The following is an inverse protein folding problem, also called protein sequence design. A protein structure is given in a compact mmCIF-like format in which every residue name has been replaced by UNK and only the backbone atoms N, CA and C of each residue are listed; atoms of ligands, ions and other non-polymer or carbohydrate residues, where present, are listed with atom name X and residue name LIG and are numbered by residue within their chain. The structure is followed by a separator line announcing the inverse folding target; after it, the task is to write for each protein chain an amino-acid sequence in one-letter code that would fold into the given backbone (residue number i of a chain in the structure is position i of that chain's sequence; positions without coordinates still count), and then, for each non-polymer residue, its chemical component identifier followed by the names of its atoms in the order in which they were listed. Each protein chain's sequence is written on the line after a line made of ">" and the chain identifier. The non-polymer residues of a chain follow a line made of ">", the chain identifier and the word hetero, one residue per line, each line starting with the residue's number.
data_IF_213110002564
#
_entry.id   IF_213110002564
#
_cell.length_a   1.000
_cell.length_b   1.000
_cell.length_c   1.000
_cell.angle_alpha   90.00
_cell.angle_beta   90.00
_cell.angle_gamma   90.00
#
_symmetry.space_group_name_H-M   'P 1'
#
loop_
_entity.id
_entity.type
_entity.pdbx_description
1 polymer ?
#
# COMPACT_ATOMS: atom_id res chain seq x y z
N UNK A 1 7.30 -22.62 8.91
CA UNK A 1 6.69 -21.88 7.14
C UNK A 1 7.64 -22.31 6.51
N UNK A 2 7.39 -22.72 5.00
CA UNK A 2 8.07 -22.85 4.15
C UNK A 2 7.56 -21.61 3.23
N UNK A 3 6.52 -21.03 3.16
CA UNK A 3 6.14 -19.80 2.30
C UNK A 3 5.02 -18.52 3.04
N UNK A 4 5.74 -17.64 3.50
CA UNK A 4 5.34 -16.68 3.91
C UNK A 4 5.04 -15.25 3.11
N UNK A 5 3.79 -15.10 3.13
CA UNK A 5 3.03 -13.52 2.59
C UNK A 5 3.31 -12.79 3.25
N UNK A 6 3.96 -11.38 2.98
CA UNK A 6 3.12 -10.04 3.62
C UNK A 6 2.87 -8.92 2.97
N UNK A 7 1.65 -9.40 3.27
CA UNK A 7 0.57 -8.28 2.47
C UNK A 7 1.09 -6.55 3.00
N UNK A 8 1.24 -5.78 2.53
CA UNK A 8 1.77 -4.22 3.00
C UNK A 8 0.45 -3.56 3.16
N UNK A 9 0.82 -2.51 4.07
CA UNK A 9 -0.46 -1.43 3.65
C UNK A 9 0.25 -0.02 3.75
N UNK A 10 1.55 0.15 3.55
CA UNK A 10 2.58 1.74 3.44
C UNK A 10 3.38 1.24 2.88
N UNK A 11 4.07 2.38 1.75
CA UNK A 11 5.04 2.38 0.95
C UNK A 11 6.36 2.37 1.28
N UNK A 12 6.11 3.09 2.46
CA UNK A 12 6.95 3.24 3.23
C UNK A 12 7.93 2.03 4.06
N UNK A 13 7.05 0.95 4.20
CA UNK A 13 7.69 -0.19 4.89
C UNK A 13 8.43 -1.39 3.52
N UNK A 14 8.02 -0.61 2.50
CA UNK A 14 8.83 -1.95 0.67
C UNK A 14 10.30 -1.86 1.00
N UNK A 15 10.85 -0.89 0.98
CA UNK A 15 12.51 -0.84 1.11
C UNK A 15 12.74 -1.89 2.08
N UNK A 16 11.93 -1.16 3.72
CA UNK A 16 13.12 -2.36 4.60
C UNK A 16 12.37 -3.79 4.69
N UNK A 17 11.72 -4.21 4.31
CA UNK A 17 10.65 -5.69 3.62
C UNK A 17 12.13 -6.05 2.62
N UNK A 18 12.07 -5.66 1.91
CA UNK A 18 12.92 -6.01 0.75
C UNK A 18 14.47 -5.94 0.78
N UNK A 19 14.86 -5.28 1.87
CA UNK A 19 16.27 -5.57 2.48
C UNK A 19 16.47 -6.84 3.49
N UNK A 20 15.34 -6.69 4.55
CA UNK A 20 14.88 -8.05 5.52
C UNK A 20 15.29 -9.34 4.54
N UNK A 21 14.18 -9.16 3.41
CA UNK A 21 14.29 -10.57 2.44
C UNK A 21 15.70 -10.45 2.14
N UNK A 22 16.42 -9.90 1.28
CA UNK A 22 17.76 -9.88 0.99
C UNK A 22 18.78 -10.25 1.73
N UNK A 23 18.59 -10.00 3.13
CA UNK A 23 19.54 -9.97 4.38
C UNK A 23 19.15 -11.99 4.40
N UNK A 24 18.04 -11.89 4.62
CA UNK A 24 17.51 -13.72 5.10
C UNK A 24 18.24 -14.77 3.97
N UNK A 25 18.09 -14.26 2.80
CA UNK A 25 18.67 -15.02 1.55
C UNK A 25 20.04 -14.93 1.57
N UNK A 26 20.71 -14.02 1.60
CA UNK A 26 22.29 -13.85 1.73
C UNK A 26 23.08 -14.64 3.00
N UNK A 27 21.89 -14.66 4.57
CA UNK A 27 22.75 -15.25 5.71
C UNK A 27 22.63 -17.01 5.21
N UNK A 28 21.79 -17.85 4.63
CA UNK A 28 21.69 -18.71 4.02
C UNK A 28 22.90 -19.13 2.64
N UNK A 29 22.98 -18.09 1.93
CA UNK A 29 23.43 -18.62 1.18
C UNK A 29 25.55 -18.25 1.38
N UNK A 30 25.34 -17.54 2.35
CA UNK A 30 27.08 -17.45 3.29
C UNK A 30 26.90 -18.59 4.12
N UNK A 31 25.94 -19.17 4.68
CA UNK A 31 26.28 -20.77 5.17
C UNK A 31 26.08 -21.87 3.76
N UNK A 32 25.86 -21.73 2.62
CA UNK A 32 26.06 -22.72 1.75
C UNK A 32 25.17 -23.25 1.88
N UNK A 33 23.95 -23.21 2.61
CA UNK A 33 22.76 -24.01 2.79
C UNK A 33 20.99 -23.65 1.87
N UNK A 34 20.51 -24.35 1.38
CA UNK A 34 19.35 -23.88 0.88
C UNK A 34 18.30 -22.83 2.25
N UNK A 35 17.76 -21.98 1.67
CA UNK A 35 17.33 -21.09 2.56
C UNK A 35 15.94 -21.65 3.45
N UNK A 36 15.09 -22.79 2.85
CA UNK A 36 14.09 -23.38 3.11
C UNK A 36 12.83 -22.56 3.28
N UNK A 37 12.97 -21.56 2.65
CA UNK A 37 11.58 -21.02 3.19
C UNK A 37 11.25 -19.60 1.74
N UNK A 38 10.38 -19.54 1.25
CA UNK A 38 10.27 -18.24 0.14
C UNK A 38 9.09 -17.68 0.74
N UNK A 39 9.76 -16.48 1.18
CA UNK A 39 9.32 -14.57 1.07
C UNK A 39 8.27 -13.91 -0.22
N UNK A 40 7.25 -13.54 0.24
CA UNK A 40 6.59 -12.56 -0.78
C UNK A 40 6.22 -11.48 -0.77
N UNK A 41 6.66 -10.33 -0.58
CA UNK A 41 5.55 -9.17 -0.45
C UNK A 41 4.54 -8.57 -1.53
N UNK A 42 3.48 -8.59 -1.28
CA UNK A 42 2.28 -7.96 -2.32
C UNK A 42 1.97 -6.51 -1.02
N UNK A 43 1.82 -4.97 -2.26
CA UNK A 43 1.14 -4.52 -1.54
C UNK A 43 -0.48 -4.34 -2.01
N UNK A 44 -0.94 -3.89 -1.22
CA UNK A 44 -2.68 -4.40 -1.44
C UNK A 44 -2.96 -3.24 -2.36
N UNK A 45 -2.45 -2.11 -2.50
CA UNK A 45 -2.47 -1.28 -3.96
C UNK A 45 -2.32 -1.94 -5.53
N UNK A 46 -1.50 -2.80 -5.27
CA UNK A 46 -1.08 -3.52 -6.52
C UNK A 46 -1.40 -4.62 -6.67
N UNK A 47 -2.34 -5.25 -5.56
CA UNK A 47 -3.05 -6.58 -6.02
C UNK A 47 -3.94 -6.19 -7.57
N UNK A 48 -4.44 -7.26 -8.14
CA UNK A 48 -5.05 -7.36 -9.62
C UNK A 48 -6.08 -6.30 -9.55
N UNK A 49 -5.87 -5.68 -10.41
CA UNK A 49 -7.06 -4.58 -10.58
C UNK A 49 -7.34 -3.47 -9.71
N UNK A 50 -6.69 -3.29 -8.48
CA UNK A 50 -7.08 -2.08 -7.61
C UNK A 50 -6.59 -1.09 -8.13
N UNK A 51 -5.36 -1.00 -8.87
CA UNK A 51 -4.69 0.14 -9.11
C UNK A 51 -5.62 0.81 -10.03
N UNK A 52 -6.08 0.17 -11.00
CA UNK A 52 -7.25 0.84 -12.16
C UNK A 52 -7.95 1.24 -11.54
N UNK A 53 -8.74 0.49 -10.61
CA UNK A 53 -10.14 0.98 -10.10
C UNK A 53 -10.20 2.47 -9.36
N UNK A 54 -8.97 2.28 -8.37
CA UNK A 54 -8.24 3.70 -7.90
C UNK A 54 -7.94 4.69 -8.27
N UNK A 55 -7.63 4.64 -9.69
CA UNK A 55 -7.60 5.83 -10.43
C UNK A 55 -9.18 5.95 -11.62
N UNK A 56 -9.74 4.90 -11.73
CA UNK A 56 -11.08 5.16 -12.26
C UNK A 56 -12.03 5.94 -11.60
N UNK A 57 -11.98 5.54 -10.05
CA UNK A 57 -12.68 6.37 -8.96
C UNK A 57 -12.50 7.42 -8.38
N UNK A 58 -11.04 7.84 -8.65
CA UNK A 58 -10.20 9.47 -8.58
C UNK A 58 -9.38 9.46 -9.28
N UNK A 59 -9.71 9.72 -10.75
CA UNK A 59 -9.03 10.17 -11.92
C UNK A 59 -8.32 11.64 -11.58
N UNK A 60 -8.50 12.75 -10.78
CA UNK A 60 -7.89 13.54 -10.29
C UNK A 60 -8.16 13.77 -8.82
N UNK A 61 -7.01 14.38 -8.57
CA UNK A 61 -6.33 14.46 -6.65
C UNK A 61 -6.10 12.50 -6.20
N UNK A 62 -5.80 11.87 -7.13
CA UNK A 62 -5.39 10.95 -5.98
C UNK A 62 -4.13 10.60 -5.16
N UNK A 63 -2.86 11.22 -6.21
CA UNK A 63 -2.03 11.85 -5.67
C UNK A 63 -0.95 10.20 -5.00
N UNK A 64 0.06 10.53 -4.19
CA UNK A 64 0.92 9.80 -3.31
C UNK A 64 0.99 9.27 -2.13
N UNK A 65 0.42 10.12 -1.50
CA UNK A 65 0.57 10.38 -0.05
C UNK A 65 -1.14 10.96 0.44
N UNK A 66 -1.62 9.89 1.97
CA UNK A 66 -2.75 10.72 1.94
C UNK A 66 -3.91 10.15 0.87
N UNK A 67 -3.72 9.49 0.22
CA UNK A 67 -4.52 9.38 -1.16
C UNK A 67 -6.32 9.17 -0.60
N UNK A 68 -7.10 9.61 -1.65
CA UNK A 68 -8.65 9.69 -1.07
C UNK A 68 -8.75 7.66 -1.24
N UNK A 69 -8.25 7.09 -2.13
CA UNK A 69 -8.38 5.28 -1.79
C UNK A 69 -8.09 4.44 -0.39
N UNK A 70 -7.37 4.85 0.48
CA UNK A 70 -6.29 4.92 1.39
C UNK A 70 -7.39 5.14 1.97
N UNK A 71 -8.11 6.46 2.39
CA UNK A 71 -9.02 7.25 3.37
C UNK A 71 -10.32 6.72 3.26
N UNK A 72 -10.95 6.05 1.54
CA UNK A 72 -11.69 5.56 1.47
C UNK A 72 -12.10 3.33 2.02
N UNK A 73 -10.70 3.38 2.17
CA UNK A 73 -10.71 2.19 2.90
C UNK A 73 -10.63 1.82 4.14
N UNK A 74 -10.15 3.05 4.74
CA UNK A 74 -10.49 3.62 5.82
C UNK A 74 -11.84 3.83 6.69
N UNK A 75 -12.49 4.65 5.76
CA UNK A 75 -13.54 5.22 5.68
C UNK A 75 -14.74 4.04 5.91
N UNK A 76 -14.42 3.05 5.51
CA UNK A 76 -15.19 1.64 4.95
C UNK A 76 -14.85 1.09 6.10
N UNK A 77 -14.07 0.63 6.76
CA UNK A 77 -13.64 -0.02 7.76
C UNK A 77 -14.43 0.61 9.11
N UNK A 78 -14.21 2.08 9.42
CA UNK A 78 -14.69 2.63 10.68
C UNK A 78 -15.40 4.08 10.54
N UNK A 79 -16.67 3.34 9.49
CA UNK A 79 -17.24 4.75 9.00
C UNK A 79 -17.98 5.62 10.41
N UNK A 80 -17.84 4.91 11.41
CA UNK A 80 -18.20 5.93 12.58
C UNK A 80 -17.31 7.18 13.49
N UNK A 81 -15.84 7.24 12.65
CA UNK A 81 -14.78 7.62 13.13
C UNK A 81 -14.59 8.28 11.93
N UNK A 82 -15.40 8.73 11.08
CA UNK A 82 -15.13 9.94 9.52
C UNK A 82 -14.96 11.30 10.27
N UNK A 83 -14.27 11.60 9.90
CA UNK A 83 -14.18 13.28 10.26
C UNK A 83 -14.25 14.33 8.67
N UNK A 84 -14.89 15.66 8.96
CA UNK A 84 -14.68 16.47 8.27
C UNK A 84 -13.82 17.36 8.28
N UNK A 85 -12.82 17.84 6.88
CA UNK A 85 -11.54 18.88 7.03
C UNK A 85 -11.94 19.44 6.11
N UNK A 86 -11.88 20.79 5.89
CA UNK A 86 -11.28 21.54 5.29
C UNK A 86 -9.80 21.45 4.47
N UNK A 87 -9.61 21.48 3.26
CA UNK A 87 -8.68 21.31 2.74
C UNK A 87 -7.91 22.63 1.90
N UNK A 88 -6.69 23.45 2.07
CA UNK A 88 -6.26 24.27 1.12
C UNK A 88 -4.38 24.22 0.88
N UNK A 89 -4.42 24.05 -0.41
CA UNK A 89 -5.10 24.02 -1.22
C UNK A 89 -6.13 22.84 -1.51
N UNK A 90 -7.56 22.34 -2.12
CA UNK A 90 -8.34 21.57 -2.29
C UNK A 90 -7.04 19.97 -2.92
N UNK A 91 -6.49 20.18 -3.64
CA UNK A 91 -5.57 18.98 -4.12
C UNK A 91 -3.88 19.80 -3.59
N UNK A 92 -3.20 18.80 -3.28
CA UNK A 92 -2.15 19.35 -2.18
C UNK A 92 -0.89 19.30 -2.88
N UNK A 93 -0.04 20.19 -3.04
CA UNK A 93 1.18 20.15 -3.92
C UNK A 93 2.35 18.43 -3.91
N UNK A 94 2.64 18.67 -4.77
CA UNK A 94 3.52 17.34 -5.12
C UNK A 94 5.46 17.71 -4.90
N UNK A 95 5.84 16.59 -4.94
CA UNK A 95 7.11 16.72 -4.69
C UNK A 95 7.95 15.90 -4.16
N UNK A 96 9.19 15.50 -4.48
CA UNK A 96 10.27 14.66 -3.38
C UNK A 96 10.00 14.68 -1.89
N UNK A 97 10.16 13.20 -1.69
CA UNK A 97 10.08 13.35 -0.27
C UNK A 97 11.53 12.91 0.56
N UNK A 98 12.63 13.59 1.33
CA UNK A 98 13.79 13.79 1.24
C UNK A 98 14.09 13.04 2.68
N UNK A 99 14.29 14.76 3.71
CA UNK A 99 14.29 14.07 4.77
C UNK A 99 13.09 15.05 6.01
N UNK A 100 12.93 14.82 7.13
CA UNK A 100 11.66 15.17 7.75
C UNK A 100 11.05 16.37 7.55
N UNK A 101 12.42 16.99 8.16
CA UNK A 101 12.12 18.77 7.88
C UNK A 101 11.72 19.09 6.50
N UNK A 102 12.53 19.09 5.26
CA UNK A 102 12.13 19.07 4.11
C UNK A 102 10.28 18.73 3.99
N UNK A 103 9.57 17.39 4.48
CA UNK A 103 8.64 17.10 3.92
C UNK A 103 7.61 17.73 4.69
N UNK A 104 7.87 18.18 6.11
CA UNK A 104 7.09 19.22 7.20
C UNK A 104 6.67 20.20 6.15
N UNK A 105 7.96 20.90 5.79
CA UNK A 105 7.70 22.36 5.53
C UNK A 105 7.05 22.35 3.96
N UNK A 106 7.18 21.35 3.26
CA UNK A 106 6.33 21.26 1.79
C UNK A 106 5.12 20.83 1.91
N UNK A 107 4.93 19.63 2.42
CA UNK A 107 3.62 19.25 3.06
C UNK A 107 3.29 19.31 4.40
N UNK A 108 2.53 20.70 5.19
CA UNK A 108 2.04 20.57 6.59
C UNK A 108 1.47 19.63 6.83
N UNK A 109 0.10 19.44 6.03
CA UNK A 109 -0.55 18.35 6.57
C UNK A 109 -0.65 17.17 5.98
N UNK A 110 0.59 16.72 5.41
CA UNK A 110 0.77 15.53 4.97
C UNK A 110 1.07 14.72 3.87
N UNK A 111 -0.43 15.57 3.39
CA UNK A 111 -1.00 15.12 1.29
C UNK A 111 0.02 15.80 0.81
N UNK A 112 0.29 14.50 -0.77
CA UNK A 112 0.72 14.17 -1.61
C UNK A 112 0.39 14.73 -2.47
N UNK A 113 -0.09 15.51 -3.42
CA UNK A 113 -0.52 14.84 -4.84
C UNK A 113 -2.59 15.13 -4.69
N UNK A 114 -2.88 14.95 -3.53
CA UNK A 114 -3.89 14.17 -3.13
C UNK A 114 -5.14 15.02 -2.54
N UNK A 115 -6.64 14.50 -2.79
CA UNK A 115 -7.56 15.71 -2.08
C UNK A 115 -8.34 14.73 -1.57
N UNK A 116 -7.91 14.23 0.34
CA UNK A 116 -8.66 13.06 0.73
C UNK A 116 -10.36 13.25 0.61
N UNK A 117 -10.82 14.44 0.44
CA UNK A 117 -12.13 15.04 0.67
C UNK A 117 -13.18 13.82 -0.62
N UNK A 118 -12.57 13.43 -1.74
CA UNK A 118 -13.08 12.72 -2.55
C UNK A 118 -13.50 10.80 -1.91
N UNK A 119 -12.64 10.46 -1.17
CA UNK A 119 -13.08 9.85 -0.31
C UNK A 119 -14.90 9.53 -0.17
N UNK A 120 -15.15 8.09 -0.07
CA UNK A 120 -16.42 7.47 0.58
C UNK A 120 -16.35 5.78 1.14
N UNK A 121 -17.13 5.89 2.05
CA UNK A 121 -17.22 4.54 2.43
C UNK A 121 -17.85 3.36 1.39
N UNK A 122 -18.62 4.05 0.40
CA UNK A 122 -19.03 2.98 -0.64
C UNK A 122 -17.69 3.00 -1.44
N UNK A 123 -17.02 3.40 -1.76
CA UNK A 123 -15.42 3.59 -2.90
C UNK A 123 -14.61 2.20 -2.00
N UNK A 124 -14.36 3.05 -0.79
CA UNK A 124 -14.00 2.27 0.10
C UNK A 124 -14.51 0.25 0.15
N UNK A 125 -15.38 0.06 0.26
CA UNK A 125 -15.85 -1.37 0.00
C UNK A 125 -15.57 -2.36 -1.04
N UNK A 126 -15.98 -0.99 -2.16
CA UNK A 126 -15.39 -1.88 -3.89
C UNK A 126 -14.08 -1.53 -3.76
N UNK A 127 -13.00 -1.29 -3.82
CA UNK A 127 -11.55 -1.21 -3.30
C UNK A 127 -11.35 -2.28 -2.39
N UNK A 128 -12.15 -2.61 -0.93
CA UNK A 128 -11.72 -4.14 -0.36
C UNK A 128 -11.98 -5.13 -0.85
N UNK A 129 -13.06 -5.34 -1.58
CA UNK A 129 -13.71 -6.54 -2.25
C UNK A 129 -12.89 -6.85 -3.39
N UNK A 130 -12.56 -5.94 -4.12
CA UNK A 130 -11.52 -6.30 -5.17
C UNK A 130 -10.19 -6.54 -4.63
N UNK A 131 -9.51 -5.97 -3.98
CA UNK A 131 -8.09 -6.41 -2.99
C UNK A 131 -8.26 -7.56 -2.27
N UNK A 132 -9.62 -8.07 -1.50
CA UNK A 132 -9.48 -9.37 -1.48
C UNK A 132 -9.51 -10.36 -2.47
N UNK A 133 -9.97 -10.01 -3.64
CA UNK A 133 -10.02 -11.20 -4.48
C UNK A 133 -8.66 -11.21 -4.60
N UNK A 134 -8.53 -10.11 -5.33
CA UNK A 134 -6.90 -10.12 -5.49
C UNK A 134 -5.83 -10.75 -4.94
N UNK A 135 -6.27 -11.04 -3.27
CA UNK A 135 -5.45 -11.27 -2.89
C UNK A 135 -5.65 -12.80 -2.28
N UNK A 136 -6.52 -13.07 -2.54
CA UNK A 136 -6.40 -14.88 -3.06
C UNK A 136 -6.07 -15.63 -3.80
N UNK A 137 -6.52 -14.83 -4.76
CA UNK A 137 -5.34 -15.37 -6.32
C UNK A 137 -3.72 -15.37 -5.90
N UNK A 138 -3.57 -14.05 -5.38
CA UNK A 138 -1.80 -13.85 -5.14
C UNK A 138 -1.51 -14.89 -3.82
N UNK A 139 -2.20 -15.36 -3.18
CA UNK A 139 -1.91 -16.80 -2.08
C UNK A 139 -1.85 -17.96 -2.80
N UNK A 140 -2.88 -18.12 -3.94
CA UNK A 140 -3.34 -19.38 -4.22
C UNK A 140 -1.85 -19.18 -5.29
N UNK A 141 -1.17 -18.43 -5.91
CA UNK A 141 -0.30 -18.52 -7.12
C UNK A 141 1.17 -18.87 -6.55
N UNK A 142 1.17 -18.05 -5.24
CA UNK A 142 2.05 -18.31 -4.31
C UNK A 142 2.35 -19.70 -3.30
N UNK A 143 1.07 -20.37 -3.27
CA UNK A 143 0.82 -21.58 -2.91
C UNK A 143 1.34 -22.54 -3.90
N UNK A 144 0.73 -22.66 -5.30
CA UNK A 144 1.39 -23.78 -5.71
C UNK A 144 2.67 -22.85 -6.64
N UNK A 145 3.41 -22.34 -6.30
CA UNK A 145 4.90 -22.71 -6.45
C UNK A 145 5.88 -23.74 -6.59
N UNK A 146 6.96 -23.89 -6.61
CA UNK A 146 7.39 -25.35 -6.35
C UNK A 146 8.27 -24.44 -4.84
N UNK A 147 8.13 -26.29 -4.13
CA UNK A 147 9.20 -25.32 -2.65
C UNK A 147 10.59 -25.31 -2.83
N UNK A 148 11.04 -24.02 -1.80
CA UNK A 148 12.13 -23.49 -1.69
C UNK A 148 13.39 -24.85 -1.95
#
# INVERSE_FOLDING_TARGET
>A
FEKILFLNGHGGNIATIEAAFSELYAEASYARRPAGFALKLVNWWDLEGVNELAHRQFPVGHGSHATPSEIAVTQWAYPESIKSAEYSPQIANTGPIREALDFRARFPDGRMGSDPALATVEKGGELVALAAKGLVNSVNAFSNEAKP
#
